data_IF_391062724401
#
_entry.id   IF_391062724401
#
_cell.length_a   1.000
_cell.length_b   1.000
_cell.length_c   1.000
_cell.angle_alpha   90.00
_cell.angle_beta   90.00
_cell.angle_gamma   90.00
#
_symmetry.space_group_name_H-M   'P 1'
#
loop_
_entity.id
_entity.type
_entity.pdbx_description
1 polymer ?
#
# COMPACT_ATOMS: atom_id res chain seq x y z
N UNK A 1 -28.56 -6.08 20.32
CA UNK A 1 -29.84 -6.44 20.41
C UNK A 1 -30.86 -5.46 19.61
N UNK A 2 -31.93 -5.26 19.66
CA UNK A 2 -32.46 -3.82 18.60
C UNK A 2 -32.42 -2.89 19.92
N UNK A 3 -32.16 -1.50 19.65
CA UNK A 3 -32.34 -0.01 20.64
C UNK A 3 -34.01 -0.35 21.10
N UNK A 4 -33.67 -0.32 22.43
CA UNK A 4 -35.10 -0.20 23.53
C UNK A 4 -35.22 1.36 24.09
N UNK A 5 -36.41 2.12 23.54
CA UNK A 5 -37.17 3.25 23.77
C UNK A 5 -37.87 3.08 25.14
N UNK A 6 -37.70 4.09 25.79
CA UNK A 6 -38.31 4.39 26.86
C UNK A 6 -39.62 5.09 26.50
N UNK A 7 -40.86 4.21 26.91
CA UNK A 7 -42.18 5.10 26.91
C UNK A 7 -42.31 6.37 27.69
N UNK A 8 -42.82 7.41 27.21
CA UNK A 8 -42.64 8.32 28.09
C UNK A 8 -44.09 8.78 28.43
N UNK A 9 -45.10 7.93 27.76
CA UNK A 9 -46.75 7.92 27.87
C UNK A 9 -47.26 9.09 26.88
N UNK A 10 -48.80 9.20 26.13
CA UNK A 10 -49.16 9.64 25.31
C UNK A 10 -49.07 11.28 25.99
N UNK A 11 -49.64 11.31 27.55
CA UNK A 11 -49.49 12.84 28.32
C UNK A 11 -48.57 12.93 29.60
N UNK A 12 -48.21 13.89 29.99
CA UNK A 12 -48.10 13.75 31.51
C UNK A 12 -48.72 13.02 32.28
N UNK A 13 -47.88 12.14 33.17
CA UNK A 13 -48.88 11.65 34.38
C UNK A 13 -50.49 10.33 33.92
N UNK A 14 -50.06 10.14 32.47
CA UNK A 14 -51.33 9.35 32.02
C UNK A 14 -51.09 7.70 32.03
N UNK A 15 -50.06 7.26 33.02
CA UNK A 15 -50.02 6.12 33.44
C UNK A 15 -49.39 4.87 32.30
N UNK A 16 -49.42 5.69 30.82
CA UNK A 16 -49.27 5.04 29.91
C UNK A 16 -48.00 4.61 29.29
N UNK A 17 -46.79 5.64 29.85
CA UNK A 17 -45.44 5.09 30.09
C UNK A 17 -44.71 3.86 30.57
N UNK A 18 -43.65 4.03 30.54
CA UNK A 18 -42.99 2.84 31.47
C UNK A 18 -42.83 3.11 32.71
N UNK A 19 -42.77 2.33 33.34
CA UNK A 19 -42.55 2.59 34.75
C UNK A 19 -40.73 2.77 35.34
N UNK A 20 -40.46 3.24 36.08
CA UNK A 20 -38.89 3.68 36.42
C UNK A 20 -38.24 1.87 36.07
N UNK A 21 -38.57 0.97 36.66
CA UNK A 21 -38.22 -0.74 36.62
C UNK A 21 -37.84 -0.91 35.23
N UNK A 22 -38.92 -0.50 34.40
CA UNK A 22 -38.89 -1.03 33.16
C UNK A 22 -38.07 -0.34 32.07
N UNK A 23 -38.00 1.54 32.18
CA UNK A 23 -37.01 1.96 31.73
C UNK A 23 -35.71 1.87 32.51
N UNK A 24 -35.13 1.07 33.68
CA UNK A 24 -34.18 1.22 34.08
C UNK A 24 -33.79 0.18 33.41
N UNK A 25 -34.84 -1.14 32.78
CA UNK A 25 -34.35 -2.44 32.44
C UNK A 25 -33.39 -1.65 31.12
N UNK A 26 -34.24 -0.96 30.35
CA UNK A 26 -34.30 -0.66 28.83
C UNK A 26 -33.09 0.08 28.24
N UNK A 27 -32.61 1.34 29.50
CA UNK A 27 -31.30 1.89 30.24
C UNK A 27 -30.45 0.76 30.17
N UNK A 28 -29.98 -0.65 30.91
CA UNK A 28 -29.29 -1.28 30.76
C UNK A 28 -28.93 -1.96 29.96
N UNK A 29 -30.06 -2.61 28.95
CA UNK A 29 -29.73 -2.92 28.03
C UNK A 29 -28.97 -2.69 27.22
N UNK A 30 -29.52 -1.54 26.61
CA UNK A 30 -29.06 -0.42 25.60
C UNK A 30 -27.44 -0.41 25.93
N UNK A 31 -26.85 0.26 27.38
CA UNK A 31 -26.18 0.31 27.70
C UNK A 31 -24.96 -1.12 27.62
N UNK A 32 -25.55 -2.16 28.16
CA UNK A 32 -24.62 -3.57 27.93
C UNK A 32 -24.45 -4.16 26.53
N UNK A 33 -25.16 -3.59 24.94
CA UNK A 33 -25.42 -3.59 24.19
C UNK A 33 -24.11 -2.94 23.50
N UNK A 34 -24.06 -1.62 24.22
CA UNK A 34 -22.62 -1.27 23.70
C UNK A 34 -21.29 -1.44 24.23
N UNK A 35 -21.45 -1.87 25.61
CA UNK A 35 -20.17 -2.10 25.81
C UNK A 35 -19.53 -3.51 25.19
N UNK A 36 -20.66 -4.28 25.22
CA UNK A 36 -20.58 -5.65 24.43
C UNK A 36 -19.85 -4.91 23.31
N UNK A 37 -20.54 -4.49 22.34
CA UNK A 37 -20.23 -4.11 21.10
C UNK A 37 -18.35 -3.16 20.89
N UNK A 38 -17.72 -2.63 21.69
CA UNK A 38 -16.79 -1.33 21.98
C UNK A 38 -15.96 -1.92 23.01
N UNK A 39 -16.23 -3.04 23.73
CA UNK A 39 -15.35 -3.44 25.07
C UNK A 39 -15.49 -4.75 25.12
N UNK A 40 -16.51 -5.80 24.86
CA UNK A 40 -16.33 -7.29 25.11
C UNK A 40 -17.58 -7.32 26.42
N UNK A 41 -17.32 -8.25 27.20
CA UNK A 41 -18.24 -9.06 28.15
C UNK A 41 -17.58 -8.15 29.54
N UNK A 42 -17.17 -6.91 29.53
CA UNK A 42 -16.14 -6.53 30.62
C UNK A 42 -16.65 -4.95 30.98
N UNK A 43 -16.47 -4.69 32.09
CA UNK A 43 -17.06 -3.48 32.55
C UNK A 43 -16.33 -2.07 32.32
N UNK A 44 -15.26 -2.64 31.03
CA UNK A 44 -14.15 -1.65 30.13
C UNK A 44 -14.61 -1.35 28.40
N UNK A 45 -14.52 -0.38 27.96
CA UNK A 45 -14.42 -0.60 27.11
C UNK A 45 -13.49 -0.87 26.60
N UNK A 46 -13.07 -0.97 24.63
CA UNK A 46 -12.25 -2.18 24.18
C UNK A 46 -10.94 -1.00 24.14
N UNK A 47 -9.60 -1.89 25.34
CA UNK A 47 -8.37 -1.41 25.40
C UNK A 47 -7.71 -1.22 23.56
N UNK A 48 -7.91 -2.19 23.04
CA UNK A 48 -7.44 -1.57 21.82
C UNK A 48 -7.62 -1.11 20.41
N UNK A 49 -9.35 -0.39 20.81
CA UNK A 49 -9.48 0.76 20.04
C UNK A 49 -10.27 1.93 20.76
N UNK A 50 -9.54 2.86 20.61
CA UNK A 50 -9.99 4.37 20.80
C UNK A 50 -10.36 5.16 19.88
N UNK A 51 -12.19 5.99 19.83
CA UNK A 51 -12.23 7.00 19.42
C UNK A 51 -11.88 8.46 19.28
N UNK A 52 -11.65 9.19 19.06
CA UNK A 52 -10.40 10.71 18.67
C UNK A 52 -11.74 11.29 18.49
N UNK A 53 -11.65 13.00 18.44
CA UNK A 53 -11.96 13.87 17.61
C UNK A 53 -11.19 13.83 16.62
N UNK A 54 -10.07 13.94 16.25
CA UNK A 54 -9.51 13.81 15.15
C UNK A 54 -9.03 12.45 14.19
N UNK A 55 -9.03 10.97 15.14
CA UNK A 55 -8.42 9.79 14.63
C UNK A 55 -9.67 8.56 15.23
N UNK A 56 -8.96 7.73 14.50
CA UNK A 56 -9.31 6.30 15.08
C UNK A 56 -7.86 5.71 16.13
N UNK A 57 -7.81 5.61 17.19
CA UNK A 57 -6.28 4.95 17.61
C UNK A 57 -6.56 3.91 17.59
N UNK A 58 -5.49 2.80 17.24
CA UNK A 58 -5.29 1.25 17.52
C UNK A 58 -4.19 1.59 18.82
N UNK A 59 -4.41 0.94 19.67
CA UNK A 59 -3.25 0.83 21.03
C UNK A 59 -2.74 -0.32 20.79
N UNK A 60 -1.59 -0.59 20.94
CA UNK A 60 -0.63 -1.57 21.58
C UNK A 60 -0.91 -2.32 22.27
N UNK A 61 -0.06 -3.75 22.69
CA UNK A 61 0.07 -4.24 24.01
C UNK A 61 -0.05 -3.86 24.91
N UNK A 62 0.36 -2.92 24.89
CA UNK A 62 0.88 -1.68 26.56
C UNK A 62 -0.28 -1.06 26.35
N UNK A 63 -1.30 -0.49 27.02
CA UNK A 63 -1.62 0.88 27.34
C UNK A 63 -1.09 2.06 27.53
N UNK A 64 -1.24 3.16 26.33
CA UNK A 64 -0.70 4.62 26.23
C UNK A 64 0.70 4.60 26.05
N UNK A 65 1.27 3.41 25.69
CA UNK A 65 2.41 3.20 25.23
C UNK A 65 2.99 3.58 23.89
N UNK A 66 2.28 3.09 22.94
CA UNK A 66 2.70 3.41 21.46
C UNK A 66 1.33 3.29 20.92
N UNK A 67 1.24 4.05 19.85
CA UNK A 67 -0.37 4.12 19.23
C UNK A 67 -0.29 4.47 17.31
N UNK A 68 -1.23 3.39 16.80
CA UNK A 68 -1.29 3.49 15.40
C UNK A 68 -2.64 4.05 15.28
N UNK A 69 -2.71 5.49 14.44
CA UNK A 69 -3.79 6.45 14.15
C UNK A 69 -4.19 6.75 12.80
N UNK A 70 -5.47 6.27 12.56
CA UNK A 70 -6.03 6.67 11.24
C UNK A 70 -6.51 7.81 11.16
N UNK A 71 -6.03 8.87 10.22
CA UNK A 71 -6.30 10.09 10.55
C UNK A 71 -6.61 10.25 8.58
N UNK A 72 -7.60 11.46 9.02
CA UNK A 72 -7.79 12.29 7.36
C UNK A 72 -6.89 13.35 7.43
N UNK A 73 -6.04 13.54 6.35
CA UNK A 73 -5.49 14.91 5.94
C UNK A 73 -7.23 15.36 5.09
N UNK A 74 -6.49 17.00 5.62
CA UNK A 74 -7.86 17.92 5.32
C UNK A 74 -8.56 17.25 3.86
N UNK A 75 -9.41 17.05 3.85
CA UNK A 75 -9.83 16.67 2.30
C UNK A 75 -10.41 18.27 1.71
N UNK A 76 -10.09 17.81 0.23
CA UNK A 76 -10.44 18.81 -0.60
C UNK A 76 -11.91 18.75 -1.43
N UNK A 77 -12.21 17.77 -1.44
CA UNK A 77 -13.95 17.06 -1.76
C UNK A 77 -14.11 15.73 -1.18
N UNK A 78 -15.33 14.89 -1.46
CA UNK A 78 -15.94 13.97 -0.80
C UNK A 78 -14.56 12.73 -1.13
N UNK A 79 -14.49 11.87 -0.10
CA UNK A 79 -13.38 10.91 -0.90
C UNK A 79 -14.02 9.59 -0.08
N UNK A 80 -13.69 8.55 -0.58
CA UNK A 80 -14.08 7.09 0.23
C UNK A 80 -12.37 6.64 0.09
N UNK A 81 -11.93 5.74 1.16
CA UNK A 81 -11.01 4.90 1.08
C UNK A 81 -11.88 3.65 1.45
N UNK A 82 -11.26 2.58 0.86
CA UNK A 82 -12.06 1.01 0.99
C UNK A 82 -10.95 0.27 1.55
N UNK A 83 -10.98 -0.60 2.28
CA UNK A 83 -10.02 -1.66 2.72
C UNK A 83 -10.54 -3.09 1.65
N UNK A 84 -9.53 -3.65 1.39
CA UNK A 84 -9.41 -4.75 0.67
C UNK A 84 -10.18 -5.72 1.24
N UNK A 85 -11.40 -6.60 0.64
CA UNK A 85 -11.57 -8.29 1.22
C UNK A 85 -10.66 -8.94 0.94
N UNK A 86 -9.35 -8.91 1.26
CA UNK A 86 -8.16 -9.61 1.64
C UNK A 86 -7.60 -9.74 3.24
N UNK A 87 -7.08 -10.82 3.56
CA UNK A 87 -6.14 -10.65 4.31
C UNK A 87 -4.72 -9.94 4.29
N UNK A 88 -4.12 -8.86 5.24
CA UNK A 88 -2.72 -8.32 4.45
C UNK A 88 -2.62 -7.20 5.58
N UNK A 89 -1.49 -6.65 5.21
CA UNK A 89 -0.76 -4.81 6.68
C UNK A 89 -1.16 -4.35 4.93
N UNK A 90 -2.00 -3.21 4.97
CA UNK A 90 -2.21 -2.12 4.47
C UNK A 90 -1.05 -1.35 4.39
N UNK A 91 -1.04 -0.80 2.86
CA UNK A 91 0.05 -0.28 2.37
C UNK A 91 0.69 1.18 2.63
N UNK A 92 1.55 1.61 3.18
CA UNK A 92 1.75 3.45 3.41
C UNK A 92 3.03 3.85 2.71
N UNK A 93 3.51 4.86 2.74
CA UNK A 93 4.25 5.49 1.86
C UNK A 93 5.72 5.57 2.52
N UNK A 94 5.47 5.48 3.70
CA UNK A 94 7.09 5.84 4.39
C UNK A 94 7.34 4.08 4.77
N UNK A 95 6.90 3.11 5.06
CA UNK A 95 7.65 2.05 5.39
C UNK A 95 7.60 1.25 4.18
N UNK A 96 9.02 0.67 4.59
CA UNK A 96 9.67 -0.64 3.79
C UNK A 96 8.41 -1.86 3.74
N UNK A 97 7.96 -2.00 2.35
CA UNK A 97 7.07 -3.18 2.36
C UNK A 97 7.36 -3.98 1.20
N UNK A 98 6.85 -5.25 1.49
CA UNK A 98 6.88 -6.10 0.16
C UNK A 98 5.72 -6.22 -0.98
N UNK A 99 6.05 -6.16 -1.64
CA UNK A 99 4.54 -6.33 -2.38
C UNK A 99 4.35 -7.05 -3.41
N UNK A 100 3.74 -8.29 -2.92
CA UNK A 100 3.37 -10.04 -3.78
C UNK A 100 2.15 -9.70 -4.35
N UNK A 101 1.87 -10.25 -5.44
CA UNK A 101 1.20 -10.59 -6.52
C UNK A 101 0.06 -9.16 -6.97
N UNK A 102 0.92 -7.80 -7.45
CA UNK A 102 0.19 -6.92 -7.78
C UNK A 102 0.44 -6.39 -9.16
N UNK A 103 -0.46 -5.97 -9.69
CA UNK A 103 -0.28 -5.68 -11.28
C UNK A 103 -0.14 -4.21 -10.76
N UNK A 104 0.81 -3.20 -11.28
CA UNK A 104 0.69 -2.12 -11.56
C UNK A 104 0.54 -1.65 -13.06
N UNK A 105 -1.09 -0.96 -12.91
CA UNK A 105 -0.98 0.03 -14.08
C UNK A 105 -0.35 1.13 -14.33
N UNK A 106 0.46 1.09 -15.65
CA UNK A 106 1.04 2.37 -15.95
C UNK A 106 1.61 3.23 -14.64
N UNK A 107 2.67 2.69 -13.82
CA UNK A 107 2.90 3.26 -12.77
C UNK A 107 4.20 4.56 -13.35
N UNK A 108 4.81 5.22 -12.79
CA UNK A 108 5.59 5.99 -12.58
C UNK A 108 6.60 5.81 -11.88
N UNK A 109 8.08 5.53 -12.80
CA UNK A 109 9.07 4.72 -11.44
C UNK A 109 10.68 5.92 -11.78
N UNK A 110 10.99 6.81 -10.61
CA UNK A 110 11.94 7.25 -10.87
C UNK A 110 12.89 7.19 -10.28
N UNK A 111 13.34 5.99 -9.83
CA UNK A 111 14.39 5.37 -9.58
C UNK A 111 14.01 3.67 -9.33
N UNK A 112 13.93 3.16 -10.06
CA UNK A 112 13.61 1.21 -10.15
C UNK A 112 15.27 1.00 -9.87
N UNK A 113 14.82 0.14 -8.68
CA UNK A 113 15.83 -1.52 -8.65
C UNK A 113 15.27 -2.43 -8.77
N UNK A 114 15.90 -2.99 -9.89
CA UNK A 114 15.59 -4.53 -10.74
C UNK A 114 16.94 -5.28 -9.63
N UNK A 115 16.28 -6.30 -9.20
CA UNK A 115 17.51 -7.08 -8.59
C UNK A 115 18.00 -8.55 -9.15
N UNK A 116 17.05 -9.35 -10.16
CA UNK A 116 17.38 -10.51 -10.87
C UNK A 116 16.54 -10.30 -12.12
N UNK A 117 15.49 -9.50 -12.49
CA UNK A 117 15.08 -9.64 -14.10
C UNK A 117 13.94 -8.83 -14.43
N UNK A 118 13.86 -8.65 -15.41
CA UNK A 118 12.55 -8.34 -16.09
C UNK A 118 11.83 -9.53 -16.58
N UNK A 119 10.76 -9.93 -16.19
CA UNK A 119 10.06 -11.26 -17.31
C UNK A 119 9.20 -10.95 -17.85
N UNK A 120 8.59 -11.84 -18.71
CA UNK A 120 7.32 -11.78 -19.68
C UNK A 120 5.98 -12.41 -19.19
N UNK A 121 5.20 -12.46 -19.70
CA UNK A 121 3.98 -12.85 -19.52
C UNK A 121 3.65 -14.04 -19.09
N UNK A 122 4.86 -15.01 -19.64
CA UNK A 122 4.92 -16.71 -18.83
C UNK A 122 5.14 -16.67 -17.82
N UNK A 123 6.31 -15.59 -17.44
CA UNK A 123 7.37 -15.77 -16.14
C UNK A 123 8.45 -16.74 -16.75
N UNK A 124 8.81 -16.34 -17.99
CA UNK A 124 10.52 -16.76 -18.28
C UNK A 124 10.98 -15.09 -18.47
N UNK A 125 12.41 -14.94 -18.21
CA UNK A 125 13.29 -13.84 -18.13
C UNK A 125 13.56 -13.59 -19.38
N UNK A 126 12.70 -11.70 -19.75
CA UNK A 126 13.30 -11.40 -20.89
C UNK A 126 14.58 -10.80 -21.07
N UNK A 127 14.93 -10.21 -19.79
CA UNK A 127 16.42 -9.44 -19.41
C UNK A 127 16.41 -9.82 -18.11
N UNK A 128 18.20 -10.06 -18.02
CA UNK A 128 18.83 -10.49 -16.70
C UNK A 128 19.59 -9.70 -15.88
N UNK A 129 20.08 -9.52 -15.15
CA UNK A 129 20.67 -8.88 -14.39
C UNK A 129 21.35 -9.26 -13.33
N UNK A 130 22.91 -8.72 -13.19
CA UNK A 130 23.46 -9.64 -12.72
C UNK A 130 24.12 -8.79 -11.70
N UNK A 131 24.63 -8.40 -10.54
CA UNK A 131 24.86 -7.97 -9.86
C UNK A 131 26.84 -8.40 -9.90
N UNK A 132 27.18 -7.37 -9.97
CA UNK A 132 28.93 -7.02 -10.06
C UNK A 132 28.98 -6.14 -8.49
N UNK A 133 30.14 -6.70 -7.57
CA UNK A 133 29.79 -6.04 -6.11
C UNK A 133 30.60 -4.19 -6.31
N UNK A 134 31.44 -4.23 -7.30
CA UNK A 134 31.92 -2.96 -7.63
C UNK A 134 31.85 -2.84 -8.99
N UNK A 135 31.08 -2.84 -9.73
CA UNK A 135 30.84 -2.01 -10.58
C UNK A 135 31.09 -0.63 -10.90
N UNK A 136 31.96 -0.41 -12.02
CA UNK A 136 32.30 1.29 -12.03
C UNK A 136 31.95 1.38 -13.75
N UNK A 137 31.37 0.38 -14.49
CA UNK A 137 31.00 0.83 -15.53
C UNK A 137 29.55 -0.31 -15.87
N UNK A 138 28.67 0.91 -16.72
CA UNK A 138 27.51 -0.23 -16.92
C UNK A 138 27.01 0.59 -18.53
N UNK A 139 25.51 0.18 -18.97
CA UNK A 139 24.77 0.74 -20.61
C UNK A 139 23.55 1.76 -19.87
N UNK A 140 23.92 2.32 -20.52
CA UNK A 140 22.89 3.71 -20.59
C UNK A 140 21.92 3.51 -22.18
N UNK A 141 20.66 3.54 -22.08
CA UNK A 141 19.72 4.00 -23.10
C UNK A 141 19.28 5.06 -23.21
N UNK A 142 18.94 5.60 -24.17
CA UNK A 142 18.56 6.41 -24.72
C UNK A 142 17.81 6.89 -25.27
N UNK A 143 16.39 7.43 -25.52
CA UNK A 143 16.08 7.87 -26.65
C UNK A 143 16.26 8.60 -27.26
N UNK A 144 15.58 8.99 -28.78
CA UNK A 144 15.75 10.29 -29.41
C UNK A 144 15.18 11.54 -29.31
N UNK A 145 14.90 12.65 -30.03
CA UNK A 145 14.33 13.32 -31.16
C UNK A 145 13.93 12.65 -32.21
N UNK A 146 12.64 13.69 -32.34
CA UNK A 146 12.65 13.06 -34.26
C UNK A 146 13.50 13.57 -34.83
N UNK A 147 13.86 12.30 -35.69
CA UNK A 147 14.90 12.67 -36.58
C UNK A 147 16.04 11.91 -36.33
N UNK A 148 16.59 11.40 -34.97
CA UNK A 148 17.81 10.98 -34.36
C UNK A 148 17.41 9.66 -34.01
N UNK A 149 18.21 8.70 -33.73
CA UNK A 149 18.70 7.47 -33.45
C UNK A 149 18.88 6.96 -32.13
N UNK A 150 17.55 5.99 -31.49
CA UNK A 150 17.78 5.97 -30.12
C UNK A 150 19.43 5.32 -29.64
N UNK A 151 20.03 4.87 -28.38
CA UNK A 151 21.17 4.58 -28.47
C UNK A 151 21.47 3.69 -27.36
N UNK A 152 22.29 2.65 -27.13
CA UNK A 152 22.62 1.79 -26.46
C UNK A 152 24.15 2.21 -26.15
N UNK A 153 24.82 3.06 -24.51
CA UNK A 153 26.09 2.70 -24.80
C UNK A 153 26.67 2.32 -23.72
N UNK A 154 27.93 2.24 -23.90
CA UNK A 154 28.87 2.17 -22.96
C UNK A 154 28.97 3.05 -21.73
N UNK A 155 28.83 3.54 -20.57
CA UNK A 155 29.37 4.21 -19.93
C UNK A 155 29.50 3.65 -18.61
N UNK A 156 30.10 5.09 -17.51
CA UNK A 156 30.75 4.52 -16.15
C UNK A 156 32.21 5.50 -15.83
N UNK A 157 32.80 4.94 -15.08
CA UNK A 157 34.44 6.29 -14.45
C UNK A 157 35.12 5.54 -14.91
N UNK A 158 35.43 4.79 -15.78
CA UNK A 158 36.88 4.54 -16.65
C UNK A 158 36.60 5.32 -17.84
N UNK A 159 37.77 5.47 -18.67
CA UNK A 159 37.74 6.58 -19.92
C UNK A 159 37.71 5.67 -20.84
N UNK A 160 38.06 4.76 -21.35
CA UNK A 160 38.02 3.62 -22.20
C UNK A 160 36.92 2.56 -21.97
N UNK A 161 35.91 2.47 -22.43
CA UNK A 161 34.72 0.91 -22.06
C UNK A 161 34.48 0.56 -23.59
N UNK A 162 34.64 -0.43 -23.81
CA UNK A 162 34.41 -1.50 -24.70
C UNK A 162 32.35 -1.66 -24.96
N UNK A 163 31.31 -1.86 -25.56
CA UNK A 163 30.06 -2.08 -25.36
C UNK A 163 30.67 -3.87 -26.05
N UNK A 164 30.76 -4.74 -24.83
CA UNK A 164 30.08 -5.92 -25.46
C UNK A 164 28.93 -6.95 -25.33
N UNK A 165 29.02 -7.51 -26.80
CA UNK A 165 27.51 -8.06 -27.13
C UNK A 165 28.04 -9.53 -27.58
N UNK A 166 27.62 -10.45 -27.02
CA UNK A 166 28.39 -12.15 -26.49
C UNK A 166 27.08 -12.79 -26.97
N UNK A 167 27.43 -13.91 -27.76
CA UNK A 167 26.56 -15.46 -27.72
C UNK A 167 26.60 -15.98 -27.53
N UNK A 168 25.88 -17.14 -26.72
CA UNK A 168 26.21 -18.58 -26.50
C UNK A 168 26.40 -19.79 -27.33
N UNK A 169 27.38 -20.55 -26.80
CA UNK A 169 27.50 -21.58 -28.35
C UNK A 169 28.12 -21.42 -29.41
N UNK A 170 27.12 -22.09 -30.62
CA UNK A 170 27.26 -21.74 -31.86
C UNK A 170 26.55 -20.28 -31.97
N UNK A 171 26.31 -19.39 -31.86
CA UNK A 171 25.43 -18.38 -32.11
C UNK A 171 26.37 -17.42 -32.23
N UNK A 172 25.73 -16.53 -33.22
CA UNK A 172 26.70 -15.37 -33.45
C UNK A 172 25.78 -14.09 -33.05
N UNK A 173 25.85 -12.55 -33.10
CA UNK A 173 25.44 -11.25 -32.73
C UNK A 173 25.02 -11.12 -34.47
N UNK A 174 23.36 -11.58 -35.09
CA UNK A 174 23.05 -11.36 -36.09
C UNK A 174 22.59 -9.93 -36.24
N UNK A 175 23.17 -8.94 -37.02
CA UNK A 175 22.65 -8.05 -37.46
C UNK A 175 22.11 -7.77 -38.86
N UNK A 176 20.78 -7.32 -39.10
CA UNK A 176 20.27 -7.47 -40.77
C UNK A 176 20.86 -6.10 -41.47
N UNK A 177 21.60 -5.23 -40.82
CA UNK A 177 21.92 -4.01 -41.12
C UNK A 177 22.89 -3.17 -40.52
N UNK A 178 24.38 -2.91 -40.93
CA UNK A 178 25.42 -2.60 -40.56
C UNK A 178 25.74 -1.32 -41.00
N UNK A 179 25.78 0.02 -39.97
CA UNK A 179 26.85 0.97 -40.12
C UNK A 179 27.21 1.30 -39.71
N UNK A 180 28.84 1.59 -39.87
CA UNK A 180 29.97 1.64 -39.12
C UNK A 180 30.38 2.99 -39.55
N UNK A 181 30.56 3.76 -38.27
CA UNK A 181 31.11 5.13 -38.57
C UNK A 181 32.57 5.20 -37.55
N UNK A 182 33.59 5.39 -38.80
CA UNK A 182 35.01 5.75 -38.47
C UNK A 182 35.05 6.69 -37.38
N UNK A 183 35.80 6.09 -36.09
CA UNK A 183 36.01 6.86 -35.31
C UNK A 183 37.59 7.55 -35.27
N UNK A 184 37.66 8.51 -36.03
CA UNK A 184 39.24 9.08 -36.50
C UNK A 184 39.83 9.60 -34.26
#
# INVERSE_FOLDING_TARGET
MTRQNIAIGTAANDGTGDTLRSAGSKINENFVEIYQRIGGDSDVLASQISFEDSAIVFEGALTDAHETRLTAVNPTADRQVQIPNATGIIVVDTATQTLTNKTLTSPSLSTPKVTTAINDANSNELIKFTATSSAVNEVTIINAATSNNPQVNASGGDTNVNLNLNSKGTGSVEVSKLALEAVE
#
